data_IF_753486127227
#
_entry.id   IF_753486127227
#
_cell.length_a   1.000
_cell.length_b   1.000
_cell.length_c   1.000
_cell.angle_alpha   90.00
_cell.angle_beta   90.00
_cell.angle_gamma   90.00
#
_symmetry.space_group_name_H-M   'P 1'
#
loop_
_entity.id
_entity.type
_entity.pdbx_description
1 polymer ?
#
# COMPACT_ATOMS: atom_id res chain seq x y z
N UNK A 1 29.71 18.74 -2.71
CA UNK A 1 28.76 18.22 -1.81
C UNK A 1 27.21 18.40 -2.28
N UNK A 2 26.36 17.17 -2.34
CA UNK A 2 27.04 15.76 -2.07
C UNK A 2 25.67 14.85 -2.68
N UNK A 3 26.75 13.78 -3.27
CA UNK A 3 25.75 12.88 -3.81
C UNK A 3 25.35 11.45 -3.38
N UNK A 4 25.54 12.11 -1.64
CA UNK A 4 25.08 11.07 -1.05
C UNK A 4 23.77 11.32 -0.26
N UNK A 5 23.10 11.77 -0.65
CA UNK A 5 21.64 11.67 0.20
C UNK A 5 20.71 11.22 -0.57
N UNK A 6 20.54 10.32 -1.77
CA UNK A 6 20.00 9.41 -2.55
C UNK A 6 19.57 8.02 -2.38
N UNK A 7 21.00 7.76 -1.31
CA UNK A 7 20.66 6.16 -1.00
C UNK A 7 20.08 6.37 0.22
N UNK A 8 18.28 5.56 -0.05
CA UNK A 8 17.47 5.19 0.76
C UNK A 8 16.18 6.06 0.72
N UNK A 9 15.76 7.44 0.12
CA UNK A 9 14.65 8.14 0.10
C UNK A 9 14.01 7.80 -1.47
N UNK A 10 12.96 6.80 -1.52
CA UNK A 10 11.97 6.76 -2.49
C UNK A 10 10.80 6.50 -2.00
N UNK A 11 10.20 7.83 -2.68
CA UNK A 11 8.62 7.60 -2.41
C UNK A 11 8.47 8.23 -4.23
N UNK A 12 7.52 7.35 -5.14
CA UNK A 12 7.27 7.13 -6.00
C UNK A 12 6.00 7.66 -6.15
N UNK A 13 5.52 8.41 -6.93
CA UNK A 13 4.19 8.77 -7.47
C UNK A 13 3.88 8.26 -9.03
N UNK A 14 2.90 7.16 -8.72
CA UNK A 14 2.17 6.61 -9.98
C UNK A 14 0.82 7.72 -10.66
N UNK A 15 0.74 7.53 -11.87
CA UNK A 15 0.32 8.44 -12.45
C UNK A 15 -1.49 9.11 -11.95
N UNK A 16 -1.73 8.22 -11.17
CA UNK A 16 -3.55 8.37 -10.93
C UNK A 16 -3.22 8.92 -9.74
N UNK A 17 -1.79 9.69 -8.69
CA UNK A 17 -1.75 10.08 -7.62
C UNK A 17 -1.19 9.50 -6.51
N UNK A 18 -0.78 7.91 -6.91
CA UNK A 18 -0.74 6.84 -5.20
C UNK A 18 0.77 7.58 -5.17
N UNK A 19 0.95 7.50 -4.07
CA UNK A 19 2.80 7.36 -3.36
C UNK A 19 3.37 5.86 -3.29
N UNK A 20 4.05 5.71 -3.70
CA UNK A 20 4.55 4.25 -2.77
C UNK A 20 5.26 4.58 -2.13
N UNK A 21 5.84 3.95 -1.26
CA UNK A 21 7.25 4.18 -0.74
C UNK A 21 7.67 2.44 0.16
N UNK A 22 9.11 2.61 0.58
CA UNK A 22 9.42 1.37 1.53
C UNK A 22 9.30 1.85 2.80
N UNK A 23 9.78 0.77 3.32
CA UNK A 23 9.98 0.45 4.99
C UNK A 23 11.37 1.92 5.16
N UNK A 24 12.28 1.21 4.43
CA UNK A 24 13.17 2.37 4.97
C UNK A 24 13.13 4.09 4.33
N UNK A 25 12.15 4.39 3.98
CA UNK A 25 11.41 5.53 3.90
C UNK A 25 11.17 6.26 5.87
N UNK A 26 10.36 4.64 6.02
CA UNK A 26 9.78 5.54 7.12
C UNK A 26 10.68 5.70 8.40
N UNK A 27 11.74 4.96 8.37
CA UNK A 27 12.84 4.44 9.34
C UNK A 27 13.86 5.52 9.06
N UNK A 28 13.96 6.07 8.10
CA UNK A 28 14.69 7.54 7.47
C UNK A 28 13.66 8.59 8.10
N UNK A 29 12.54 9.14 8.02
CA UNK A 29 11.70 9.86 8.94
C UNK A 29 11.74 9.78 10.27
N UNK A 30 12.25 9.06 11.29
CA UNK A 30 12.04 8.84 12.29
C UNK A 30 13.39 7.83 13.16
N UNK A 31 14.05 8.59 13.88
CA UNK A 31 15.38 8.43 14.48
C UNK A 31 15.36 7.30 15.37
N UNK A 32 13.97 7.27 16.21
CA UNK A 32 13.88 6.15 16.64
C UNK A 32 13.49 5.10 15.74
N UNK A 33 13.34 4.46 14.73
CA UNK A 33 12.96 4.00 13.86
C UNK A 33 14.06 3.30 12.97
N UNK A 34 15.55 4.55 13.12
CA UNK A 34 16.45 4.19 12.11
C UNK A 34 17.18 2.73 11.47
N UNK A 35 17.10 2.07 12.56
CA UNK A 35 17.73 0.58 12.82
C UNK A 35 16.35 -0.98 13.34
N UNK A 36 15.10 -0.08 13.49
CA UNK A 36 14.24 -0.98 13.75
C UNK A 36 13.18 -0.94 12.69
N UNK A 37 12.73 -2.24 12.86
CA UNK A 37 11.75 -2.54 11.66
C UNK A 37 9.97 -2.72 12.05
N UNK A 38 9.33 -1.85 11.78
CA UNK A 38 7.71 -1.73 12.40
C UNK A 38 7.03 -3.29 12.00
N UNK A 39 6.87 -3.79 13.16
CA UNK A 39 5.45 -4.83 12.77
C UNK A 39 4.19 -4.57 11.83
N UNK A 40 3.48 -3.25 12.65
CA UNK A 40 2.78 -2.69 12.16
C UNK A 40 2.86 -1.58 11.54
N UNK A 41 2.35 -0.93 10.64
CA UNK A 41 2.31 0.10 10.14
C UNK A 41 0.80 0.59 9.69
N UNK A 42 0.27 1.37 10.33
CA UNK A 42 -1.12 2.14 10.10
C UNK A 42 -1.08 3.38 9.81
N UNK A 43 -2.19 4.49 8.88
CA UNK A 43 -2.65 5.47 8.81
C UNK A 43 -3.10 6.31 9.45
N UNK A 44 -2.65 7.57 10.24
CA UNK A 44 -3.87 8.13 10.79
C UNK A 44 -4.48 9.42 10.91
N UNK A 45 -3.55 9.41 9.72
CA UNK A 45 -4.64 10.51 8.42
C UNK A 45 -6.19 10.23 8.19
N UNK A 46 -6.73 11.72 8.72
CA UNK A 46 -7.97 10.76 8.39
C UNK A 46 -8.65 10.63 6.79
N UNK A 47 -7.86 11.29 6.21
CA UNK A 47 -8.44 11.75 5.12
C UNK A 47 -7.15 10.36 4.25
N UNK A 48 -7.44 9.55 3.13
CA UNK A 48 -6.24 9.04 2.52
C UNK A 48 -6.29 7.45 2.77
N UNK A 49 -6.21 6.81 1.37
CA UNK A 49 -6.08 5.65 1.88
C UNK A 49 -4.84 4.70 1.35
N UNK A 50 -4.11 3.83 3.04
CA UNK A 50 -3.44 3.45 2.94
C UNK A 50 -2.90 1.73 2.74
N UNK A 51 -1.95 1.52 1.90
CA UNK A 51 -1.90 0.01 1.80
C UNK A 51 -0.53 -0.64 2.55
N UNK A 52 -1.05 -1.89 3.31
CA UNK A 52 0.37 -2.17 3.52
C UNK A 52 0.60 -3.73 2.60
N UNK A 53 1.57 -3.97 1.65
CA UNK A 53 1.79 -4.74 1.36
C UNK A 53 2.55 -5.87 1.58
N UNK A 54 3.01 -5.96 3.32
CA UNK A 54 3.31 -7.18 4.01
C UNK A 54 4.73 -7.36 3.72
N UNK A 55 5.42 -6.77 3.05
CA UNK A 55 7.19 -6.88 2.30
C UNK A 55 8.07 -5.84 2.29
N UNK A 56 7.32 -4.80 3.60
CA UNK A 56 8.02 -3.48 4.14
C UNK A 56 8.03 -2.38 2.86
N UNK A 57 7.33 -2.49 1.87
CA UNK A 57 6.10 -1.85 0.82
C UNK A 57 4.94 -1.07 1.51
N UNK A 58 4.62 0.03 0.83
CA UNK A 58 3.46 0.51 1.12
C UNK A 58 3.10 1.89 0.29
N UNK A 59 1.43 1.47 0.01
CA UNK A 59 1.13 2.65 -0.58
C UNK A 59 0.40 3.69 0.05
N UNK A 60 0.03 4.68 -0.78
CA UNK A 60 -0.80 5.97 0.10
C UNK A 60 -1.66 6.95 -0.65
N UNK A 61 -2.84 6.86 -1.09
CA UNK A 61 -3.70 7.82 -1.98
C UNK A 61 -3.96 8.98 -1.43
N UNK A 62 -2.90 10.00 -1.22
CA UNK A 62 -3.97 11.35 -1.07
C UNK A 62 -5.01 11.64 -1.51
N UNK A 63 -6.03 12.23 -0.68
CA UNK A 63 -7.20 12.93 -0.83
C UNK A 63 -7.31 14.32 -1.39
N UNK A 64 -6.42 14.80 -1.18
CA UNK A 64 -5.84 16.28 -1.51
C UNK A 64 -4.55 16.65 -1.84
N UNK A 65 -4.86 17.67 -2.87
CA UNK A 65 -3.16 17.65 -3.74
C UNK A 65 -2.28 18.66 -2.66
N UNK A 66 -2.96 19.24 -1.37
CA UNK A 66 -2.20 19.86 -0.76
C UNK A 66 -1.60 19.40 0.41
N UNK A 67 -1.80 18.22 0.88
CA UNK A 67 -1.29 17.22 1.68
C UNK A 67 0.09 16.70 1.37
N UNK A 68 0.80 17.37 2.83
CA UNK A 68 2.79 17.89 2.42
C UNK A 68 2.90 16.44 3.67
N UNK A 69 2.37 16.31 4.48
CA UNK A 69 2.73 15.06 5.52
C UNK A 69 1.96 14.02 5.32
N UNK A 70 2.44 12.99 5.63
CA UNK A 70 1.56 11.34 5.99
C UNK A 70 1.79 11.29 7.34
N UNK A 71 0.69 10.57 8.03
CA UNK A 71 1.21 10.42 9.76
C UNK A 71 1.15 8.97 9.98
N UNK A 72 1.96 7.98 10.25
CA UNK A 72 2.29 7.12 10.32
C UNK A 72 1.98 6.54 11.78
N UNK A 73 1.40 5.36 12.09
CA UNK A 73 1.34 4.64 13.89
C UNK A 73 2.02 3.43 12.88
N UNK A 74 3.54 3.40 13.82
CA UNK A 74 4.30 1.88 13.96
C UNK A 74 4.48 1.50 14.79
N UNK A 75 4.40 0.27 14.99
CA UNK A 75 4.33 -0.57 16.45
C UNK A 75 5.59 -1.57 16.33
N UNK A 76 6.70 -1.61 17.20
CA UNK A 76 7.02 -2.46 17.64
C UNK A 76 7.64 -3.35 18.73
N UNK A 77 7.12 -4.85 19.01
CA UNK A 77 6.78 -5.22 19.74
C UNK A 77 5.27 -4.56 20.45
N UNK A 78 5.79 -4.04 21.89
CA UNK A 78 4.44 -3.11 22.55
C UNK A 78 4.24 -1.51 22.27
N UNK A 79 5.15 -1.62 22.02
CA UNK A 79 5.61 0.16 21.78
C UNK A 79 4.98 0.58 20.25
N UNK A 80 4.52 1.33 20.63
CA UNK A 80 3.90 2.59 19.25
C UNK A 80 4.74 3.89 19.11
N UNK A 81 5.13 4.27 18.24
CA UNK A 81 5.58 5.32 17.38
C UNK A 81 4.60 6.05 16.68
N UNK A 82 4.39 7.60 16.41
CA UNK A 82 3.99 8.38 15.54
C UNK A 82 5.29 8.87 14.61
N UNK A 83 5.18 8.97 13.74
CA UNK A 83 6.17 8.55 12.69
C UNK A 83 5.17 10.02 11.60
N UNK A 84 6.48 11.39 11.36
CA UNK A 84 5.78 12.02 10.73
C UNK A 84 6.18 12.09 9.47
N UNK A 85 6.14 11.68 7.96
CA UNK A 85 6.53 11.62 6.41
C UNK A 85 6.02 12.62 5.71
N UNK A 86 7.04 13.37 5.77
CA UNK A 86 7.29 14.06 4.39
C UNK A 86 6.90 13.68 2.92
N UNK A 87 5.80 14.34 2.16
CA UNK A 87 5.21 13.56 0.88
C UNK A 87 4.94 14.92 0.13
N UNK A 88 5.41 15.72 -0.06
CA UNK A 88 5.50 16.83 -0.90
C UNK A 88 6.09 16.54 -1.78
N UNK A 89 5.32 17.54 -3.20
CA UNK A 89 5.33 16.55 -4.42
C UNK A 89 6.87 17.25 -5.10
N UNK A 90 7.93 17.70 -4.44
CA UNK A 90 9.95 18.29 -4.63
C UNK A 90 10.25 16.48 -4.15
N UNK A 91 9.74 15.88 -3.52
CA UNK A 91 9.89 14.52 -2.55
C UNK A 91 9.31 13.38 -3.53
N UNK A 92 8.78 13.15 -4.75
CA UNK A 92 8.58 12.20 -5.35
C UNK A 92 9.03 12.07 -6.65
N UNK A 93 8.90 10.64 -6.93
CA UNK A 93 9.67 10.45 -8.25
C UNK A 93 8.66 9.89 -9.26
N UNK A 94 7.97 10.96 -9.94
CA UNK A 94 6.94 10.17 -10.87
C UNK A 94 7.45 8.99 -11.45
N UNK A 95 6.23 8.10 -11.82
CA UNK A 95 6.88 6.74 -12.98
C UNK A 95 6.42 7.27 -13.92
N UNK A 96 7.22 6.65 -14.84
CA UNK A 96 7.06 7.20 -16.89
C UNK A 96 5.64 6.81 -17.12
N UNK A 97 4.92 7.32 -17.59
CA UNK A 97 3.42 6.90 -18.17
C UNK A 97 2.78 5.80 -18.92
N UNK A 98 4.10 5.04 -19.49
CA UNK A 98 3.82 4.19 -20.32
C UNK A 98 4.23 2.87 -19.29
N UNK A 99 4.44 2.91 -18.25
CA UNK A 99 4.55 1.92 -17.26
C UNK A 99 3.18 2.28 -16.34
N UNK A 100 2.70 2.87 -16.26
CA UNK A 100 1.55 3.42 -15.36
C UNK A 100 0.35 2.39 -16.03
N UNK A 101 -0.46 1.89 -15.51
CA UNK A 101 -1.70 1.53 -15.50
C UNK A 101 -2.50 2.90 -14.98
N UNK A 102 -3.11 3.45 -15.95
CA UNK A 102 -4.25 4.72 -15.32
C UNK A 102 -4.83 4.01 -14.46
N UNK A 103 -4.62 4.07 -13.66
CA UNK A 103 -5.15 3.02 -11.98
C UNK A 103 -6.62 3.41 -12.51
N UNK A 104 -7.56 2.72 -13.08
CA UNK A 104 -8.60 3.27 -14.07
C UNK A 104 -9.25 4.03 -12.73
N UNK A 105 -9.47 5.10 -13.62
CA UNK A 105 -9.91 6.24 -12.49
C UNK A 105 -11.51 6.26 -12.91
N UNK A 106 -12.13 5.37 -11.78
CA UNK A 106 -13.55 5.23 -11.81
C UNK A 106 -14.14 6.16 -11.20
N UNK A 107 -13.92 7.10 -12.11
CA UNK A 107 -14.85 8.84 -12.33
C UNK A 107 -15.59 8.69 -13.03
N UNK A 108 -16.15 7.06 -13.60
CA UNK A 108 -17.47 6.62 -14.04
C UNK A 108 -18.23 6.30 -12.68
N UNK A 109 -17.59 5.87 -11.29
CA UNK A 109 -18.58 5.46 -10.60
C UNK A 109 -19.25 6.84 -10.22
N UNK A 110 -19.15 8.02 -10.68
CA UNK A 110 -19.93 9.17 -10.11
C UNK A 110 -21.24 8.81 -10.54
N UNK A 111 -21.51 7.67 -10.52
CA UNK A 111 -23.43 7.20 -10.74
C UNK A 111 -23.59 6.89 -9.27
N UNK A 112 -22.89 6.51 -8.44
CA UNK A 112 -23.27 6.44 -7.45
C UNK A 112 -22.94 7.19 -6.38
N UNK A 113 -23.62 8.48 -6.28
CA UNK A 113 -23.17 9.46 -5.82
C UNK A 113 -24.11 9.27 -4.17
N UNK A 114 -24.24 8.12 -3.61
CA UNK A 114 -25.21 8.52 -2.40
C UNK A 114 -24.98 7.78 -1.04
N UNK A 115 -23.06 7.30 -1.14
CA UNK A 115 -22.53 7.45 0.19
C UNK A 115 -21.30 8.04 0.57
N UNK A 116 -21.27 8.71 1.46
CA UNK A 116 -19.78 9.52 1.61
C UNK A 116 -18.76 8.10 1.50
N UNK A 117 -17.86 8.02 1.08
CA UNK A 117 -16.81 7.12 1.11
C UNK A 117 -16.19 7.84 2.00
N UNK A 118 -16.03 7.35 2.93
CA UNK A 118 -15.33 7.05 4.51
C UNK A 118 -14.06 7.24 3.89
N UNK A 119 -13.03 8.38 4.12
CA UNK A 119 -11.69 8.43 3.12
C UNK A 119 -10.41 8.36 3.60
N UNK A 120 -10.45 7.80 5.68
CA UNK A 120 -9.29 7.31 5.71
C UNK A 120 -9.42 5.97 6.06
N UNK A 121 -9.15 5.11 5.66
CA UNK A 121 -8.45 3.48 5.84
C UNK A 121 -7.33 2.71 5.87
N UNK A 122 -6.96 2.30 5.90
CA UNK A 122 -5.12 0.75 5.94
C UNK A 122 -5.93 -0.09 5.39
N UNK A 123 -5.54 -0.77 4.33
CA UNK A 123 -5.77 -2.14 3.44
C UNK A 123 -4.26 -2.86 4.28
N UNK A 124 -4.88 -3.77 4.80
CA UNK A 124 -3.81 -4.80 5.37
C UNK A 124 -3.17 -5.61 3.85
N UNK A 125 -1.88 -6.52 4.59
CA UNK A 125 -1.15 -7.35 3.23
C UNK A 125 -2.08 -8.76 2.65
N UNK A 126 -2.75 -9.00 4.21
CA UNK A 126 -4.06 -10.28 3.89
C UNK A 126 -5.68 -9.74 2.97
N UNK A 127 -5.59 -8.06 2.71
CA UNK A 127 -6.96 -7.28 2.32
C UNK A 127 -7.55 -7.23 3.39
N UNK A 128 -7.16 -7.49 4.76
CA UNK A 128 -8.13 -6.51 5.76
C UNK A 128 -8.30 -5.40 5.66
N UNK A 129 -9.75 -4.48 6.05
CA UNK A 129 -9.25 -3.13 6.03
C UNK A 129 -9.70 -2.71 7.42
N UNK A 130 -8.67 -1.80 7.98
CA UNK A 130 -8.56 -1.27 9.32
C UNK A 130 -8.57 0.26 9.26
N UNK A 131 -9.71 0.52 9.79
CA UNK A 131 -10.67 1.86 9.90
C UNK A 131 -10.81 2.47 11.54
N UNK A 132 -9.69 3.13 11.32
CA UNK A 132 -9.76 4.40 13.00
C UNK A 132 -10.99 4.31 13.15
N UNK A 133 -11.43 4.19 14.47
CA UNK A 133 -12.92 4.20 15.28
C UNK A 133 -12.95 5.96 15.11
N UNK A 134 -12.28 7.01 15.44
CA UNK A 134 -11.87 8.30 15.61
C UNK A 134 -11.94 8.95 13.97
N UNK A 135 -11.63 8.13 13.36
CA UNK A 135 -11.93 8.73 11.65
C UNK A 135 -13.31 8.40 11.46
N UNK A 136 -13.89 7.47 12.05
CA UNK A 136 -15.68 7.35 11.61
C UNK A 136 -15.90 8.33 12.37
N UNK A 137 -15.70 8.55 13.54
CA UNK A 137 -16.93 9.61 14.58
C UNK A 137 -16.72 11.09 13.58
N UNK A 138 -15.33 11.30 13.63
CA UNK A 138 -15.03 12.94 13.04
C UNK A 138 -15.76 13.06 11.49
N UNK A 139 -15.80 11.92 10.71
CA UNK A 139 -16.43 11.99 9.34
C UNK A 139 -17.79 11.92 9.71
N UNK A 140 -18.52 11.25 10.14
CA UNK A 140 -20.03 11.40 10.99
C UNK A 140 -20.11 12.82 11.65
N UNK A 141 -20.01 13.44 12.46
CA UNK A 141 -19.72 14.29 12.96
C UNK A 141 -19.66 15.47 11.91
N UNK A 142 -19.01 15.34 10.93
CA UNK A 142 -18.72 16.21 9.85
C UNK A 142 -19.68 16.85 9.04
N UNK A 143 -21.07 15.61 8.87
CA UNK A 143 -22.26 15.52 8.25
C UNK A 143 -23.40 16.15 9.16
N UNK A 144 -23.51 16.42 10.21
CA UNK A 144 -23.93 16.68 11.83
C UNK A 144 -23.78 18.07 11.58
N UNK A 145 -24.88 19.54 11.44
CA UNK A 145 -23.93 20.62 10.96
C UNK A 145 -23.51 21.74 12.15
N UNK A 146 -23.21 20.83 13.31
CA UNK A 146 -22.56 21.29 14.62
C UNK A 146 -21.87 20.74 15.19
N UNK A 147 -21.02 21.11 15.89
CA UNK A 147 -19.26 20.64 16.31
C UNK A 147 -19.81 19.63 17.77
N UNK A 148 -20.86 18.58 17.09
CA UNK A 148 -21.34 17.47 18.12
C UNK A 148 -20.55 16.72 17.76
N UNK A 149 -20.28 16.42 18.64
CA UNK A 149 -19.28 15.12 19.41
C UNK A 149 -20.07 13.82 19.26
N UNK A 150 -19.91 13.07 18.42
CA UNK A 150 -20.47 11.40 18.22
C UNK A 150 -19.53 10.76 18.56
N UNK A 151 -20.02 9.18 18.85
CA UNK A 151 -19.70 8.01 19.60
C UNK A 151 -20.11 7.26 18.43
N UNK A 152 -19.67 6.12 18.06
CA UNK A 152 -19.43 4.79 17.31
C UNK A 152 -19.87 3.85 18.45
N UNK A 153 -21.09 3.17 17.73
CA UNK A 153 -22.10 2.14 18.46
C UNK A 153 -21.43 0.99 18.02
N UNK A 154 -21.52 1.21 16.70
CA UNK A 154 -21.10 -0.26 15.71
C UNK A 154 -21.53 -0.15 14.22
N UNK A 155 -21.13 -1.76 14.04
CA UNK A 155 -21.81 -2.00 12.65
C UNK A 155 -23.10 -2.66 12.88
N UNK A 156 -24.57 -1.93 11.88
CA UNK A 156 -25.56 -2.70 11.89
C UNK A 156 -25.73 -3.76 11.02
N UNK A 157 -25.25 -3.51 9.44
CA UNK A 157 -25.11 -3.91 8.62
C UNK A 157 -23.90 -4.11 7.56
N UNK A 158 -23.31 -5.42 7.07
CA UNK A 158 -22.62 -5.46 5.95
C UNK A 158 -22.95 -6.13 5.14
N UNK A 159 -21.77 -5.67 3.68
CA UNK A 159 -22.35 -6.08 2.35
C UNK A 159 -22.09 -8.11 2.27
N UNK A 160 -23.04 -9.02 2.26
CA UNK A 160 -22.83 -10.25 2.12
C UNK A 160 -21.60 -11.09 1.73
N UNK A 161 -20.67 -11.52 2.07
CA UNK A 161 -19.80 -12.07 1.81
C UNK A 161 -18.03 -11.66 2.71
N UNK A 162 -18.70 -10.31 3.58
CA UNK A 162 -17.88 -9.41 4.57
C UNK A 162 -18.32 -10.07 5.60
N UNK A 163 -17.28 -9.77 6.75
CA UNK A 163 -17.33 -9.80 8.09
C UNK A 163 -16.74 -8.98 8.73
N UNK A 164 -16.59 -8.43 10.11
CA UNK A 164 -16.05 -7.28 10.58
C UNK A 164 -15.53 -8.11 12.12
N UNK A 165 -14.92 -7.22 12.92
CA UNK A 165 -14.80 -7.13 14.44
C UNK A 165 -13.86 -6.01 14.65
N UNK A 166 -14.81 -5.33 16.20
CA UNK A 166 -14.39 -3.46 16.68
C UNK A 166 -13.54 -3.94 17.60
N UNK A 167 -12.75 -3.07 17.83
CA UNK A 167 -12.23 -3.13 18.84
C UNK A 167 -12.11 -1.71 19.13
N UNK A 168 -11.61 -1.24 20.54
CA UNK A 168 -11.53 0.22 21.46
C UNK A 168 -10.97 1.43 20.42
N UNK A 169 -9.82 1.17 19.19
CA UNK A 169 -9.82 1.83 17.94
C UNK A 169 -9.75 1.78 16.81
N UNK A 170 -10.45 0.28 16.36
CA UNK A 170 -10.44 0.51 15.05
C UNK A 170 -11.61 -0.62 14.94
N UNK A 171 -12.45 -0.52 13.63
CA UNK A 171 -12.92 -1.51 12.63
C UNK A 171 -12.21 -1.73 11.80
N UNK A 172 -12.26 -3.68 12.20
CA UNK A 172 -11.56 -4.40 10.82
C UNK A 172 -12.71 -5.17 10.06
N UNK A 173 -12.84 -5.39 8.84
CA UNK A 173 -13.59 -5.65 7.78
C UNK A 173 -12.65 -6.27 6.86
N UNK A 174 -13.56 -7.79 6.85
CA UNK A 174 -12.39 -8.56 5.76
C UNK A 174 -13.16 -9.54 5.09
N UNK A 175 -13.16 -10.57 4.38
CA UNK A 175 -14.23 -11.03 3.63
C UNK A 175 -14.11 -12.73 4.58
N UNK A 176 -15.34 -12.90 4.64
CA UNK A 176 -15.38 -14.36 5.35
C UNK A 176 -14.95 -15.29 4.86
N UNK A 177 -14.47 -16.41 3.78
CA UNK A 177 -13.59 -16.69 3.23
C UNK A 177 -12.62 -16.52 2.08
N UNK A 178 -11.67 -16.72 2.77
CA UNK A 178 -9.89 -16.43 2.48
C UNK A 178 -9.74 -17.26 1.17
N UNK A 179 -10.49 -17.78 0.97
CA UNK A 179 -10.10 -18.42 -0.33
C UNK A 179 -10.87 -18.80 -1.67
N UNK A 180 -12.49 -17.96 -1.66
CA UNK A 180 -12.79 -17.47 -2.70
C UNK A 180 -12.80 -15.94 -2.67
N UNK A 181 -12.51 -15.51 -3.56
CA UNK A 181 -12.64 -14.11 -4.18
C UNK A 181 -13.74 -13.68 -4.05
N UNK A 182 -13.60 -12.50 -2.69
CA UNK A 182 -15.17 -11.54 -2.52
C UNK A 182 -16.02 -11.64 -4.16
N UNK A 183 -16.85 -11.47 -4.09
CA UNK A 183 -17.66 -11.66 -5.55
C UNK A 183 -17.71 -10.09 -5.75
N UNK A 184 -17.38 -9.10 -4.94
CA UNK A 184 -17.67 -7.26 -5.30
C UNK A 184 -16.34 -7.02 -5.01
N UNK A 185 -15.72 -6.04 -5.93
CA UNK A 185 -14.84 -5.20 -5.70
C UNK A 185 -15.34 -4.44 -4.41
N UNK A 186 -16.20 -3.63 -4.17
CA UNK A 186 -16.63 -2.85 -3.16
C UNK A 186 -17.40 -3.64 -1.89
N UNK A 187 -17.44 -2.91 -0.85
CA UNK A 187 -18.21 -3.39 0.08
C UNK A 187 -18.73 -2.15 0.98
N UNK A 188 -20.42 -2.16 1.20
CA UNK A 188 -20.96 -1.69 1.77
C UNK A 188 -21.15 -1.72 3.01
N UNK A 189 -20.88 -0.68 4.18
CA UNK A 189 -21.50 -0.90 5.57
C UNK A 189 -22.23 0.01 6.10
N UNK A 190 -23.46 -0.57 6.92
CA UNK A 190 -24.17 0.56 7.70
C UNK A 190 -23.48 0.59 9.13
N UNK A 191 -23.17 2.08 9.44
CA UNK A 191 -22.95 1.90 10.44
C UNK A 191 -23.55 3.03 11.65
N UNK A 192 -23.61 2.64 13.13
CA UNK A 192 -24.53 3.38 13.96
C UNK A 192 -23.52 3.99 14.99
N UNK A 193 -23.83 5.51 15.10
CA UNK A 193 -23.21 6.60 16.17
C UNK A 193 -24.38 7.11 16.15
N UNK A 194 -24.07 7.52 17.68
CA UNK A 194 -24.80 8.30 18.76
C UNK A 194 -24.10 9.85 19.04
N UNK A 195 -25.20 10.71 19.19
CA UNK A 195 -24.49 12.09 19.43
C UNK A 195 -24.07 12.29 20.98
N UNK A 196 -23.69 13.06 21.13
CA UNK A 196 -23.45 13.05 22.53
C UNK A 196 -24.33 14.33 23.13
N UNK A 197 -25.32 13.89 24.51
CA UNK A 197 -26.29 15.03 24.84
C UNK A 197 -28.20 14.60 24.20
N UNK A 198 -27.76 13.57 23.20
CA UNK A 198 -29.01 13.37 22.58
C UNK A 198 -29.31 11.58 22.36
N UNK A 199 -30.44 11.15 22.74
CA UNK A 199 -30.73 9.83 22.34
C UNK A 199 -30.77 9.44 20.95
N UNK A 200 -30.68 10.23 20.19
CA UNK A 200 -30.48 10.00 18.86
C UNK A 200 -29.42 9.19 18.26
N UNK A 201 -30.05 8.31 17.69
CA UNK A 201 -28.59 6.77 16.94
C UNK A 201 -29.50 7.24 15.65
N UNK A 202 -27.63 8.16 14.78
CA UNK A 202 -27.78 7.93 13.43
C UNK A 202 -26.82 7.09 12.70
N UNK A 203 -27.70 6.34 11.53
CA UNK A 203 -27.52 5.63 10.48
C UNK A 203 -26.47 6.48 9.28
N UNK A 204 -24.87 5.44 9.37
CA UNK A 204 -24.38 6.28 8.37
C UNK A 204 -24.18 5.02 7.34
N UNK A 205 -23.92 4.79 5.79
CA UNK A 205 -23.72 4.17 5.23
C UNK A 205 -22.47 4.80 4.73
N UNK A 206 -21.60 3.79 4.28
CA UNK A 206 -20.14 3.70 3.69
C UNK A 206 -19.67 2.66 3.06
N UNK A 207 -18.99 3.45 1.86
CA UNK A 207 -18.60 2.42 0.62
C UNK A 207 -16.98 2.07 0.52
N UNK A 208 -16.54 1.00 0.62
CA UNK A 208 -14.79 0.67 0.40
C UNK A 208 -15.03 0.05 -0.98
N UNK A 209 -13.50 0.54 -1.25
CA UNK A 209 -12.87 -0.37 -2.27
C UNK A 209 -12.10 -0.74 -1.78
N UNK A 210 -12.16 -2.30 -2.00
CA UNK A 210 -11.22 -3.28 -1.75
C UNK A 210 -10.86 -3.77 -3.00
N UNK A 211 -10.92 -3.37 -4.15
CA UNK A 211 -9.98 -3.32 -5.28
C UNK A 211 -8.31 -2.31 -5.70
N UNK A 212 -8.72 -1.33 -4.69
CA UNK A 212 -7.75 -0.66 -4.43
C UNK A 212 -6.40 -0.70 -4.17
N UNK A 213 -5.59 -0.55 -5.00
CA UNK A 213 -3.86 -1.01 -5.57
C UNK A 213 -3.75 -2.48 -6.25
N UNK A 214 -5.03 -3.28 -6.51
CA UNK A 214 -5.21 -4.74 -6.87
C UNK A 214 -4.41 -5.07 -8.34
N UNK A 215 -3.89 -4.02 -8.79
CA UNK A 215 -3.18 -3.86 -10.02
C UNK A 215 -1.52 -3.20 -9.84
N UNK A 216 -1.36 -3.23 -8.23
CA UNK A 216 -0.06 -2.43 -8.11
C UNK A 216 0.45 -4.23 -7.13
N UNK A 217 1.63 -4.41 -7.59
CA UNK A 217 2.73 -5.35 -6.89
C UNK A 217 3.81 -4.99 -6.99
N UNK A 218 4.35 -5.58 -5.26
CA UNK A 218 5.85 -5.39 -4.71
C UNK A 218 6.49 -6.32 -4.58
N UNK A 219 7.62 -6.34 -4.56
CA UNK A 219 8.93 -7.31 -4.19
C UNK A 219 10.31 -6.77 -3.81
N UNK A 220 10.70 -7.79 -2.79
CA UNK A 220 12.13 -7.48 -2.38
C UNK A 220 12.87 -8.68 -3.23
N UNK A 221 13.98 -8.55 -4.34
CA UNK A 221 14.72 -9.51 -4.78
C UNK A 221 16.00 -9.70 -4.58
N UNK A 222 16.57 -11.02 -4.11
CA UNK A 222 17.15 -11.59 -3.67
C UNK A 222 18.59 -11.81 -4.73
N UNK A 223 18.77 -11.17 -5.61
CA UNK A 223 19.80 -11.50 -6.88
C UNK A 223 21.40 -11.76 -6.67
N UNK A 224 21.94 -12.52 -7.00
CA UNK A 224 23.39 -12.44 -6.68
C UNK A 224 23.71 -11.58 -7.49
N UNK A 225 25.00 -11.50 -6.98
CA UNK A 225 26.29 -9.84 -6.72
C UNK A 225 26.07 -9.92 -8.58
N UNK A 226 26.77 -11.06 -9.13
CA UNK A 226 26.74 -11.29 -9.99
C UNK A 226 25.77 -11.12 -11.18
N UNK A 227 24.62 -10.84 -10.99
CA UNK A 227 23.48 -10.81 -11.93
C UNK A 227 24.05 -9.85 -12.85
N UNK A 228 23.49 -10.41 -13.64
CA UNK A 228 23.72 -8.98 -15.36
C UNK A 228 22.48 -8.71 -15.95
N UNK A 229 21.21 -9.49 -16.05
CA UNK A 229 20.17 -10.13 -16.49
C UNK A 229 19.04 -10.14 -15.55
N UNK A 230 17.88 -9.95 -15.50
CA UNK A 230 16.83 -9.52 -14.81
C UNK A 230 15.78 -10.78 -15.78
N UNK A 231 15.71 -11.81 -15.18
CA UNK A 231 14.52 -12.65 -15.75
C UNK A 231 13.01 -12.55 -15.78
N UNK A 232 12.66 -12.72 -16.72
CA UNK A 232 11.56 -12.70 -16.42
C UNK A 232 10.59 -13.46 -15.37
N UNK A 233 11.23 -14.46 -15.57
CA UNK A 233 10.87 -15.42 -14.20
C UNK A 233 10.78 -14.75 -12.50
N UNK A 234 12.33 -14.14 -12.69
CA UNK A 234 12.01 -13.17 -11.11
C UNK A 234 11.19 -12.26 -11.14
N UNK A 235 10.51 -11.57 -12.44
CA UNK A 235 9.93 -10.32 -12.09
C UNK A 235 8.21 -10.60 -12.17
N UNK A 236 8.26 -11.69 -12.81
CA UNK A 236 6.50 -12.78 -12.66
C UNK A 236 6.34 -13.59 -11.22
N UNK A 237 7.38 -14.02 -10.89
CA UNK A 237 7.18 -14.57 -9.83
C UNK A 237 6.40 -14.16 -8.63
N UNK A 238 6.69 -12.43 -8.66
CA UNK A 238 5.70 -11.39 -7.46
C UNK A 238 4.46 -11.80 -8.38
N UNK A 239 3.69 -12.35 -8.90
CA UNK A 239 2.13 -12.10 -9.63
C UNK A 239 1.75 -13.68 -9.51
N UNK A 240 1.08 -14.04 -8.46
CA UNK A 240 0.77 -15.50 -7.67
C UNK A 240 -0.68 -15.03 -8.35
N UNK A 241 -1.11 -14.44 -9.01
CA UNK A 241 -2.88 -14.00 -8.85
C UNK A 241 -3.66 -12.91 -9.80
N UNK A 242 -2.79 -12.96 -10.81
CA UNK A 242 -3.37 -12.48 -12.55
C UNK A 242 -4.28 -13.27 -12.85
N UNK A 243 -5.31 -12.60 -13.56
CA UNK A 243 -6.73 -13.36 -14.15
C UNK A 243 -6.32 -14.08 -15.21
N UNK A 244 -4.92 -13.53 -16.44
CA UNK A 244 -4.45 -13.81 -17.37
C UNK A 244 -3.34 -14.88 -16.88
N UNK A 245 -3.41 -16.04 -17.30
CA UNK A 245 -2.28 -17.34 -17.66
C UNK A 245 -1.18 -17.02 -18.75
N UNK A 246 -1.13 -15.61 -19.12
CA UNK A 246 -0.53 -15.20 -20.68
C UNK A 246 0.26 -14.34 -20.17
N UNK A 247 0.24 -13.44 -18.49
CA UNK A 247 0.67 -12.66 -18.61
C UNK A 247 2.78 -12.43 -18.59
N UNK A 248 3.15 -11.57 -19.11
CA UNK A 248 4.60 -11.34 -19.29
C UNK A 248 4.66 -9.98 -18.85
N UNK A 249 6.47 -9.47 -18.52
CA UNK A 249 6.64 -8.11 -18.43
C UNK A 249 7.24 -7.98 -19.42
N UNK A 250 6.49 -7.06 -20.19
CA UNK A 250 6.80 -6.04 -21.42
C UNK A 250 7.91 -4.69 -21.10
N UNK A 251 8.23 -4.28 -19.94
CA UNK A 251 9.42 -3.13 -20.07
C UNK A 251 9.29 -3.14 -18.46
N UNK A 252 10.72 -2.70 -17.95
CA UNK A 252 11.52 -2.51 -17.16
C UNK A 252 12.41 -0.99 -17.23
N UNK A 253 11.86 -0.78 -15.99
CA UNK A 253 12.74 1.04 -15.40
C UNK A 253 13.40 0.84 -14.12
N UNK A 254 14.53 1.38 -14.64
CA UNK A 254 15.82 1.43 -13.38
C UNK A 254 15.38 2.72 -12.91
N UNK A 255 14.78 2.16 -11.99
CA UNK A 255 14.71 4.26 -11.14
C UNK A 255 16.40 4.56 -11.16
N UNK A 256 17.22 4.16 -10.61
CA UNK A 256 18.61 4.77 -10.34
C UNK A 256 19.77 4.91 -11.37
N UNK A 257 19.15 4.24 -12.03
CA UNK A 257 19.90 4.86 -13.84
C UNK A 257 18.61 5.66 -14.73
N UNK A 258 17.60 5.99 -14.10
CA UNK A 258 16.35 6.92 -14.98
C UNK A 258 16.45 5.82 -16.33
N UNK A 259 16.64 4.51 -16.67
CA UNK A 259 16.72 4.49 -18.13
C UNK A 259 15.84 2.98 -17.93
N UNK A 260 15.51 2.97 -19.15
CA UNK A 260 14.59 1.55 -19.68
C UNK A 260 15.84 0.62 -19.47
N UNK A 261 15.35 -0.93 -19.00
CA UNK A 261 16.82 -2.27 -19.51
C UNK A 261 16.17 -2.30 -20.79
N UNK A 262 17.23 -3.08 -21.32
CA UNK A 262 17.43 -3.89 -22.85
C UNK A 262 16.58 -4.77 -22.71
N UNK A 263 15.47 -5.17 -23.54
CA UNK A 263 14.65 -6.10 -23.47
C UNK A 263 15.94 -7.62 -24.43
N UNK A 264 15.95 -8.63 -24.05
CA UNK A 264 16.57 -9.50 -24.61
C UNK A 264 15.74 -10.60 -25.47
N UNK A 265 16.49 -11.25 -26.64
CA UNK A 265 16.06 -12.35 -27.25
C UNK A 265 14.86 -13.50 -26.42
N UNK A 266 15.51 -13.81 -24.95
CA UNK A 266 15.48 -14.96 -24.01
C UNK A 266 14.86 -14.40 -23.37
N UNK A 267 13.75 -13.53 -23.34
CA UNK A 267 12.96 -12.49 -22.20
C UNK A 267 13.52 -12.06 -21.00
N UNK A 268 14.89 -11.66 -20.88
CA UNK A 268 15.24 -11.14 -19.85
C UNK A 268 15.65 -10.13 -20.35
N UNK A 269 15.63 -8.94 -19.04
CA UNK A 269 16.63 -7.41 -19.35
C UNK A 269 17.56 -7.35 -18.95
N UNK A 270 18.37 -6.52 -19.65
CA UNK A 270 19.71 -6.07 -19.22
C UNK A 270 19.96 -4.63 -18.84
N UNK A 271 20.39 -4.19 -18.66
CA UNK A 271 20.88 -2.61 -18.03
C UNK A 271 22.07 -2.30 -19.63
N UNK A 272 21.50 -1.16 -20.12
CA UNK A 272 22.24 -0.68 -21.37
C UNK A 272 23.54 -0.66 -21.46
N UNK A 273 24.45 -0.35 -20.17
CA UNK A 273 25.68 -0.40 -19.61
C UNK A 273 26.40 -1.73 -19.26
N UNK A 274 25.24 -2.70 -19.36
CA UNK A 274 25.53 -4.41 -18.85
C UNK A 274 25.92 -4.54 -17.43
N UNK A 275 25.61 -3.13 -16.58
CA UNK A 275 26.18 -3.04 -15.63
C UNK A 275 25.35 -4.14 -14.24
N UNK A 276 26.50 -5.19 -14.02
CA UNK A 276 25.82 -6.17 -12.85
C UNK A 276 24.90 -5.89 -11.83
N UNK A 277 24.24 -5.90 -11.16
CA UNK A 277 23.79 -5.87 -9.55
C UNK A 277 24.45 -5.76 -8.52
N UNK A 278 24.66 -4.44 -8.01
CA UNK A 278 26.10 -4.38 -7.18
C UNK A 278 25.23 -4.71 -6.11
N UNK A 279 26.25 -4.17 -4.96
CA UNK A 279 25.93 -4.47 -3.06
C UNK A 279 24.90 -3.09 -3.01
N UNK A 280 24.59 -2.26 -3.80
CA UNK A 280 23.48 -1.33 -3.52
C UNK A 280 22.47 -1.51 -3.93
N UNK A 281 21.32 -1.13 -3.40
CA UNK A 281 20.18 -1.63 -3.65
C UNK A 281 19.87 -1.29 -4.94
N UNK A 282 19.08 -1.88 -5.34
CA UNK A 282 18.58 -1.02 -7.22
C UNK A 282 17.00 -1.12 -7.09
N UNK A 283 16.51 -0.57 -7.58
CA UNK A 283 15.17 -0.39 -7.62
C UNK A 283 14.50 0.18 -9.32
N UNK A 284 13.47 -0.51 -9.58
CA UNK A 284 12.55 -1.17 -10.58
C UNK A 284 11.18 -0.73 -10.57
N UNK A 285 10.59 -0.35 -11.54
CA UNK A 285 9.22 -0.40 -12.17
C UNK A 285 9.15 -1.10 -13.03
N UNK A 286 8.19 -1.85 -13.80
CA UNK A 286 7.93 -2.60 -14.64
C UNK A 286 6.56 -2.84 -14.99
N UNK A 287 6.20 -2.70 -16.21
CA UNK A 287 4.24 -3.05 -16.93
C UNK A 287 4.47 -4.55 -17.41
N UNK A 288 3.23 -5.44 -16.58
CA UNK A 288 3.16 -6.50 -16.89
C UNK A 288 1.58 -6.34 -18.37
N UNK A 289 1.86 -6.92 -18.76
CA UNK A 289 0.82 -7.17 -19.99
C UNK A 289 0.46 -8.92 -20.23
N UNK A 290 -0.78 -8.54 -20.74
CA UNK A 290 -1.75 -10.43 -21.03
C UNK A 290 -1.35 -10.35 -22.35
N UNK A 291 -0.81 -9.70 -23.48
CA UNK A 291 -0.74 -9.44 -25.15
C UNK A 291 -1.39 -8.46 -25.61
N UNK A 292 -2.17 -8.24 -25.17
CA UNK A 292 -3.68 -7.17 -25.58
C UNK A 292 -3.30 -5.90 -24.49
N UNK A 293 -3.37 -6.00 -23.30
CA UNK A 293 -3.16 -4.73 -22.36
C UNK A 293 -2.37 -4.46 -21.29
N UNK A 294 -2.25 -3.90 -20.98
CA UNK A 294 -1.20 -3.46 -18.98
C UNK A 294 -2.05 -4.34 -18.27
N UNK A 295 -1.81 -4.90 -17.97
CA UNK A 295 -2.53 -5.63 -16.47
C UNK A 295 -2.39 -5.02 -15.48
N UNK A 296 -0.78 -4.79 -15.12
CA UNK A 296 -0.35 -4.46 -13.80
C UNK A 296 0.88 -3.85 -13.78
N UNK A 297 0.91 -3.21 -12.83
CA UNK A 297 2.22 -2.63 -12.45
C UNK A 297 3.37 -3.07 -11.53
N UNK A 298 4.54 -3.16 -11.57
CA UNK A 298 5.12 -4.15 -10.49
C UNK A 298 6.64 -3.04 -10.41
N UNK A 299 6.69 -3.37 -8.88
CA UNK A 299 7.25 -2.30 -8.11
C UNK A 299 8.45 -3.37 -7.26
N UNK A 300 10.02 -3.23 -7.58
CA UNK A 300 10.79 -4.51 -6.99
C UNK A 300 12.21 -3.44 -6.56
N UNK A 301 12.62 -4.31 -5.39
CA UNK A 301 13.74 -3.42 -5.10
C UNK A 301 14.93 -4.38 -4.57
N UNK A 302 16.07 -4.99 -5.45
CA UNK A 302 16.88 -5.90 -5.55
C UNK A 302 18.00 -5.91 -4.68
N UNK A 303 19.01 -6.38 -3.80
CA UNK A 303 19.86 -6.65 -3.56
C UNK A 303 19.90 -5.42 -2.34
N UNK A 304 18.73 -5.66 -1.25
CA UNK A 304 19.10 -4.75 -0.43
C UNK A 304 20.35 -5.09 0.90
N UNK A 305 20.87 -3.75 1.75
CA UNK A 305 22.26 -3.97 2.15
C UNK A 305 21.97 -5.12 3.30
N UNK A 306 23.05 -6.12 3.41
CA UNK A 306 23.27 -7.50 4.50
C UNK A 306 22.56 -7.15 5.93
N UNK A 307 22.26 -6.04 6.10
CA UNK A 307 22.37 -5.49 7.70
C UNK A 307 20.73 -5.72 7.35
N UNK A 308 19.67 -5.77 6.38
CA UNK A 308 18.69 -5.78 6.00
C UNK A 308 17.73 -7.13 6.11
N UNK A 309 18.82 -8.17 6.35
CA UNK A 309 18.27 -9.53 6.06
C UNK A 309 18.56 -10.52 7.70
N UNK A 310 18.03 -9.61 8.59
CA UNK A 310 17.79 -10.37 9.91
C UNK A 310 16.60 -11.45 9.76
N UNK A 311 17.31 -12.94 9.63
CA UNK A 311 16.40 -13.71 9.86
C UNK A 311 15.59 -13.66 11.03
N UNK A 312 14.25 -14.07 10.40
CA UNK A 312 13.25 -14.36 11.36
C UNK A 312 13.52 -15.48 12.45
N UNK A 313 14.47 -15.40 13.36
CA UNK A 313 14.52 -16.86 14.06
C UNK A 313 13.14 -17.34 15.31
N UNK A 314 12.24 -17.94 14.23
CA UNK A 314 11.29 -18.28 14.53
C UNK A 314 12.11 -19.30 16.07
N UNK A 315 11.86 -18.78 16.85
CA UNK A 315 11.63 -19.30 18.21
C UNK A 315 10.57 -20.86 18.50
N UNK A 316 11.40 -22.01 17.63
CA UNK A 316 10.81 -22.91 18.25
C UNK A 316 10.76 -23.18 19.86
N UNK A 317 9.96 -22.85 19.96
CA UNK A 317 9.65 -23.05 21.60
C UNK A 317 9.03 -24.67 21.70
N UNK A 318 9.76 -25.59 21.42
CA UNK A 318 9.43 -26.94 22.28
C UNK A 318 9.83 -27.17 23.86
N UNK A 319 8.45 -27.34 23.97
CA UNK A 319 8.50 -27.49 25.54
C UNK A 319 7.37 -28.43 25.62
N UNK A 320 7.24 -29.78 25.45
CA UNK A 320 7.05 -30.68 25.56
C UNK A 320 7.54 -30.82 27.34
N UNK A 321 6.83 -31.11 27.95
CA UNK A 321 6.90 -31.48 29.29
C UNK A 321 5.64 -31.32 30.71
#
# INVERSE_FOLDING_TARGET
MGRGEKHGRLILQLACKTLVFTREFIQSCSKKLEFIEPEYVICENPNGVFKDFGNGFYAYRKQSKDEQTLVLKCTVGSVTFRVNCPIASDKVLSVPEHLDLPCSDMSELTLRRQASSLSGYTVLSDGTLMIPIESLCRHASGKSSDKVKVSFLGVDDIERGYTFSVTPHYLLVYPKQTLLAPKSKLCHLSLLFKSFGSDEVTKVMSCFDFSRFSSLFTSRLSLSLDTKCFEQKALTQVIPSLSSPIAFVESVFCLDGQQFLVPQADGSFVDKEEKAVSVNPRRFVYSICDGVEHVATGIAVANLPRLLQVTTKRRQTNAEY
#
